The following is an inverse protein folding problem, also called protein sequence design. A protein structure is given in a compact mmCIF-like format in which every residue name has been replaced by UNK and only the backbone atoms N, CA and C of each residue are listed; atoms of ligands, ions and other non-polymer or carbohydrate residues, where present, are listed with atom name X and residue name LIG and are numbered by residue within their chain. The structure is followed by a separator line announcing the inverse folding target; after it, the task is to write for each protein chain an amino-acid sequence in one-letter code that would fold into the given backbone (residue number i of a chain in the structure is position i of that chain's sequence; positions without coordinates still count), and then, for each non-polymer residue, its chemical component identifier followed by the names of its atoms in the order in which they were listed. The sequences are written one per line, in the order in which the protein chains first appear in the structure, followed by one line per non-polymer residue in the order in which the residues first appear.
data_IF_410086107465
#
_entry.id   IF_410086107465
#
_cell.length_a   1.000
_cell.length_b   1.000
_cell.length_c   1.000
_cell.angle_alpha   90.00
_cell.angle_beta   90.00
_cell.angle_gamma   90.00
#
_symmetry.space_group_name_H-M   'P 1'
#
loop_
_entity.id
_entity.type
_entity.pdbx_description
1 polymer ?
#
# COMPACT_ATOMS: atom_id res chain seq x y z
N UNK A 1 -7.88 -15.19 5.58
CA UNK A 1 -8.38 -15.15 4.08
C UNK A 1 -8.75 -13.58 3.58
N UNK A 2 -8.54 -12.90 3.20
CA UNK A 2 -8.50 -11.92 2.14
C UNK A 2 -10.04 -11.96 1.79
N UNK A 3 -10.96 -11.08 1.99
CA UNK A 3 -12.50 -10.84 1.38
C UNK A 3 -12.43 -10.78 0.23
N UNK A 4 -13.45 -11.32 -0.76
CA UNK A 4 -13.59 -10.94 -2.22
C UNK A 4 -13.78 -9.43 -2.47
N UNK A 5 -13.91 -8.95 -3.42
CA UNK A 5 -14.23 -7.65 -3.86
C UNK A 5 -15.61 -7.64 -4.21
N UNK A 6 -16.23 -6.64 -3.43
CA UNK A 6 -17.85 -6.15 -4.15
C UNK A 6 -18.27 -6.14 -5.58
N UNK A 7 -18.69 -6.82 -6.39
CA UNK A 7 -18.66 -7.08 -7.83
C UNK A 7 -19.41 -5.55 -8.02
N UNK A 8 -20.56 -4.65 -7.39
CA UNK A 8 -21.07 -3.40 -7.62
C UNK A 8 -19.55 -2.30 -7.50
N UNK A 9 -18.91 -2.33 -6.56
CA UNK A 9 -18.03 -1.29 -6.97
C UNK A 9 -16.60 -1.41 -7.14
N UNK A 10 -16.25 -3.06 -7.05
CA UNK A 10 -14.99 -3.96 -7.35
C UNK A 10 -14.02 -2.99 -6.39
N UNK A 11 -14.45 -2.89 -4.93
CA UNK A 11 -13.35 -2.68 -4.00
C UNK A 11 -13.22 -4.18 -2.64
N UNK A 12 -12.32 -4.10 -1.78
CA UNK A 12 -12.60 -4.66 -0.89
C UNK A 12 -13.94 -4.04 -0.15
N UNK A 13 -14.56 -4.45 0.87
CA UNK A 13 -15.84 -4.76 1.68
C UNK A 13 -14.90 -3.66 2.67
N UNK A 14 -15.26 -2.41 3.55
CA UNK A 14 -14.92 -1.57 4.41
C UNK A 14 -14.58 -2.27 5.38
N UNK A 15 -13.35 -1.78 5.64
CA UNK A 15 -12.30 -1.98 6.77
C UNK A 15 -11.23 -2.70 6.65
N UNK A 16 -10.48 -2.55 7.39
CA UNK A 16 -8.84 -3.00 7.42
C UNK A 16 -8.81 -4.68 7.51
N UNK A 17 -7.97 -5.33 6.41
CA UNK A 17 -8.04 -6.48 6.39
C UNK A 17 -7.07 -7.44 6.59
N UNK A 18 -6.27 -7.57 7.26
CA UNK A 18 -4.85 -8.23 7.79
C UNK A 18 -4.64 -9.05 6.97
N UNK A 19 -3.52 -9.08 6.52
CA UNK A 19 -3.03 -10.45 5.58
C UNK A 19 -1.74 -10.83 5.14
N UNK A 20 -0.51 -11.90 4.89
CA UNK A 20 0.39 -12.35 5.11
C UNK A 20 0.64 -11.98 3.40
N UNK A 21 1.86 -11.60 3.19
CA UNK A 21 2.40 -11.61 2.04
C UNK A 21 2.31 -13.02 1.17
N UNK A 22 2.15 -14.04 1.76
CA UNK A 22 2.09 -15.34 0.63
C UNK A 22 0.74 -14.99 0.69
N UNK A 23 -0.45 -13.95 0.99
CA UNK A 23 -1.62 -14.14 0.58
C UNK A 23 -1.88 -12.82 -0.37
N UNK A 24 -1.56 -11.70 -0.05
CA UNK A 24 -1.11 -10.46 -1.05
C UNK A 24 -0.76 -10.39 -2.16
N UNK A 25 0.45 -11.33 -2.47
CA UNK A 25 1.78 -11.49 -3.55
C UNK A 25 0.65 -12.28 -5.09
N UNK A 26 0.13 -13.56 -4.53
CA UNK A 26 -0.69 -14.07 -5.33
C UNK A 26 -2.28 -13.12 -5.92
N UNK A 27 -2.85 -13.31 -4.51
CA UNK A 27 -4.09 -12.45 -4.73
C UNK A 27 -3.53 -11.32 -5.70
N UNK A 28 -3.40 -10.55 -5.86
CA UNK A 28 -2.70 -8.65 -6.70
C UNK A 28 -1.83 -9.26 -7.63
N UNK A 29 -1.32 -9.84 -7.47
CA UNK A 29 -0.03 -10.71 -8.96
C UNK A 29 -1.01 -11.00 -9.96
N UNK A 30 -1.94 -11.00 -10.53
CA UNK A 30 -2.80 -11.74 -11.29
C UNK A 30 -2.31 -12.14 -13.03
N UNK A 31 -1.51 -10.79 -13.12
CA UNK A 31 -1.21 -10.90 -14.79
C UNK A 31 0.38 -10.25 -14.98
N UNK A 32 0.99 -10.46 -15.97
CA UNK A 32 2.02 -9.28 -16.13
C UNK A 32 2.65 -8.27 -15.23
N UNK A 33 1.83 -7.54 -15.69
CA UNK A 33 1.65 -5.94 -15.33
C UNK A 33 1.79 -6.45 -13.86
N UNK A 34 0.69 -6.73 -13.40
CA UNK A 34 0.58 -6.63 -11.69
C UNK A 34 1.51 -7.24 -10.71
N UNK A 35 2.45 -8.72 -11.61
CA UNK A 35 3.50 -9.25 -11.24
C UNK A 35 4.66 -8.15 -10.91
N UNK A 36 5.08 -7.39 -12.40
CA UNK A 36 5.47 -5.99 -12.03
C UNK A 36 5.94 -5.49 -11.10
N UNK A 37 4.40 -4.65 -10.76
CA UNK A 37 3.86 -4.12 -9.49
C UNK A 37 4.41 -4.96 -8.05
N UNK A 38 3.71 -6.07 -7.92
CA UNK A 38 3.92 -6.97 -6.87
C UNK A 38 5.82 -7.06 -6.36
N UNK A 39 6.46 -6.83 -7.40
CA UNK A 39 8.13 -6.82 -7.55
C UNK A 39 8.49 -5.48 -7.03
N UNK A 40 8.08 -4.21 -7.32
CA UNK A 40 8.12 -3.02 -6.82
C UNK A 40 7.69 -2.90 -5.21
N UNK A 41 6.24 -2.84 -5.23
CA UNK A 41 5.99 -3.29 -3.51
C UNK A 41 6.94 -3.97 -2.72
N UNK A 42 7.48 -5.28 -3.02
CA UNK A 42 7.90 -6.21 -2.05
C UNK A 42 9.12 -5.98 -1.89
N UNK A 43 10.35 -5.15 -2.73
CA UNK A 43 11.32 -3.78 -2.56
C UNK A 43 10.93 -3.07 -1.70
N UNK A 44 9.81 -2.47 -1.84
CA UNK A 44 9.79 -1.22 -0.43
C UNK A 44 9.72 -1.87 0.74
N UNK A 45 8.66 -2.89 0.80
CA UNK A 45 8.28 -3.42 1.72
C UNK A 45 9.20 -4.34 2.62
N UNK A 46 10.49 -4.53 1.96
CA UNK A 46 11.56 -5.13 2.49
C UNK A 46 12.55 -3.81 3.02
N UNK A 47 12.52 -2.73 2.23
CA UNK A 47 13.50 -1.64 2.90
C UNK A 47 12.82 -1.24 4.18
N UNK A 48 11.30 -1.19 4.20
CA UNK A 48 10.45 -0.96 5.40
C UNK A 48 11.10 -1.52 6.60
N UNK A 49 10.71 -3.17 6.35
CA UNK A 49 10.64 -3.78 7.28
C UNK A 49 12.20 -3.71 7.93
N UNK A 50 13.32 -3.67 7.05
CA UNK A 50 14.66 -3.44 7.20
C UNK A 50 14.96 -1.85 7.99
N UNK A 51 13.93 -1.25 8.11
CA UNK A 51 14.13 -0.07 8.91
C UNK A 51 13.11 -0.03 10.20
N UNK A 52 12.34 -1.22 10.59
CA UNK A 52 11.85 -1.22 12.04
C UNK A 52 10.79 -1.09 11.75
N UNK A 53 10.00 -0.87 10.04
CA UNK A 53 8.20 -1.01 9.90
C UNK A 53 7.21 -2.37 10.30
N UNK A 54 6.68 -2.46 11.12
CA UNK A 54 5.83 -3.96 11.27
C UNK A 54 5.07 -4.04 10.38
N UNK A 55 4.10 -3.23 9.82
CA UNK A 55 2.52 -3.32 8.78
C UNK A 55 2.84 -2.07 7.94
N UNK A 56 1.84 -2.04 7.18
CA UNK A 56 1.33 -1.33 5.84
C UNK A 56 0.18 -1.53 5.17
N UNK A 57 -0.86 -0.44 5.08
CA UNK A 57 -1.96 -0.38 4.75
C UNK A 57 -1.64 -0.08 3.18
N UNK A 58 -2.47 -1.24 2.49
CA UNK A 58 -1.77 -1.13 1.10
C UNK A 58 -3.34 -1.15 0.34
N UNK A 59 -3.39 0.64 -0.32
CA UNK A 59 -4.34 1.04 -1.20
C UNK A 59 -4.25 0.37 -2.81
N UNK A 60 -5.14 2.01 -3.34
CA UNK A 60 -5.27 2.32 -4.58
C UNK A 60 -5.90 1.37 -5.53
N UNK A 61 -5.66 1.65 -6.89
CA UNK A 61 -6.49 0.71 -7.48
C UNK A 61 -6.11 -0.68 -8.03
N UNK A 62 -4.83 -0.52 -7.16
CA UNK A 62 -4.10 -2.07 -7.07
C UNK A 62 -4.51 -3.53 -6.50
N UNK A 63 -5.85 -2.54 -5.40
CA UNK A 63 -6.06 -3.93 -4.43
C UNK A 63 -7.65 -4.01 -4.72
N UNK A 64 -8.04 -3.28 -5.86
CA UNK A 64 -9.19 -3.64 -7.16
C UNK A 64 -9.54 -4.63 -7.97
N UNK A 65 -10.73 -4.72 -8.45
CA UNK A 65 -10.20 -6.05 -9.68
C UNK A 65 -10.03 -5.26 -11.20
N UNK A 66 -9.42 -3.58 -11.08
CA UNK A 66 -8.87 -3.60 -12.08
C UNK A 66 -8.04 -4.25 -12.55
N UNK A 67 -7.92 -4.60 -13.75
CA UNK A 67 -7.01 -5.60 -14.64
C UNK A 67 -5.61 -4.71 -14.42
N UNK A 68 -5.75 -3.78 -15.19
CA UNK A 68 -4.30 -2.83 -15.29
C UNK A 68 -4.36 -1.48 -14.48
N UNK A 69 -3.89 -1.48 -13.46
CA UNK A 69 -3.85 -0.62 -11.95
C UNK A 69 -2.40 0.25 -12.61
N UNK A 70 -2.31 1.80 -12.27
CA UNK A 70 -1.27 2.24 -12.62
C UNK A 70 0.01 1.96 -11.79
N UNK A 71 -0.03 2.23 -10.30
CA UNK A 71 0.45 2.33 -9.47
C UNK A 71 -0.49 1.08 -8.05
N UNK A 72 0.43 1.03 -6.84
CA UNK A 72 -0.22 0.88 -5.84
C UNK A 72 -0.02 1.92 -4.80
N UNK A 73 -0.54 1.93 -3.92
CA UNK A 73 -0.74 3.41 -2.70
C UNK A 73 -0.45 2.45 -1.05
N UNK A 74 0.06 3.10 -0.61
CA UNK A 74 0.38 2.57 0.87
C UNK A 74 0.96 3.69 1.71
N UNK A 75 0.61 2.85 3.14
CA UNK A 75 0.92 3.71 4.05
C UNK A 75 1.46 2.85 5.20
N UNK A 76 2.26 2.83 5.81
CA UNK A 76 3.61 2.65 6.71
C UNK A 76 3.48 2.82 8.00
N UNK A 77 3.39 2.22 8.61
CA UNK A 77 3.36 2.44 10.45
C UNK A 77 4.55 3.02 10.48
N UNK A 78 4.34 3.99 11.36
CA UNK A 78 5.94 4.70 11.16
C UNK A 78 6.32 4.09 13.46
N UNK A 79 6.00 3.93 13.97
CA UNK A 79 5.98 3.15 15.09
C UNK A 79 7.06 2.43 15.27
N UNK A 80 8.25 2.80 15.65
CA UNK A 80 9.49 2.18 15.80
C UNK A 80 10.34 1.53 14.48
N UNK A 81 9.96 2.57 13.48
CA UNK A 81 10.91 2.93 12.20
C UNK A 81 12.30 3.64 12.43
N UNK A 82 13.10 3.49 12.35
CA UNK A 82 14.54 4.36 12.19
C UNK A 82 14.38 5.30 10.53
N UNK A 83 14.34 6.54 10.47
CA UNK A 83 14.34 6.99 9.64
C UNK A 83 15.66 7.07 8.80
N UNK A 84 16.86 6.91 9.29
CA UNK A 84 18.21 6.65 8.86
C UNK A 84 18.43 5.52 8.24
N UNK A 85 17.08 4.22 8.22
CA UNK A 85 17.59 2.99 7.63
C UNK A 85 16.29 3.31 6.60
N UNK A 86 15.72 3.56 6.24
CA UNK A 86 15.13 4.18 5.07
C UNK A 86 15.62 4.41 3.97
N UNK A 87 15.68 3.65 2.98
CA UNK A 87 15.66 4.60 1.69
C UNK A 87 15.22 5.69 1.10
N UNK A 88 15.93 7.09 1.54
CA UNK A 88 15.54 8.38 1.11
C UNK A 88 14.21 8.55 0.30
N UNK A 89 14.29 7.55 -0.70
CA UNK A 89 13.52 7.66 -1.96
C UNK A 89 11.89 7.91 -1.38
N UNK A 90 11.84 6.73 -0.19
CA UNK A 90 10.63 6.60 0.84
C UNK A 90 9.97 7.95 1.77
N UNK A 91 10.80 9.11 1.72
CA UNK A 91 11.13 10.57 2.19
C UNK A 91 10.54 11.50 1.56
N UNK A 92 11.01 11.37 0.04
CA UNK A 92 11.29 12.22 -0.84
C UNK A 92 9.67 12.33 -1.26
N UNK A 93 8.96 13.62 -1.20
CA UNK A 93 7.28 13.70 -1.47
C UNK A 93 7.24 14.52 -2.40
N UNK A 94 8.49 15.41 -3.06
CA UNK A 94 8.76 16.30 -4.24
C UNK A 94 8.07 15.51 -5.61
N UNK A 95 8.09 16.54 -6.26
CA UNK A 95 8.22 16.51 -7.91
C UNK A 95 7.12 15.33 -8.22
N UNK A 96 5.92 15.17 -7.19
CA UNK A 96 5.18 14.06 -7.60
C UNK A 96 5.01 12.62 -7.59
N UNK A 97 6.34 12.43 -6.13
CA UNK A 97 6.96 11.35 -6.20
C UNK A 97 7.55 10.51 -7.30
N UNK A 98 7.68 11.18 -8.06
CA UNK A 98 8.89 10.87 -9.40
C UNK A 98 9.88 9.57 -8.89
N UNK A 99 10.72 9.92 -7.98
CA UNK A 99 11.61 8.93 -7.45
C UNK A 99 11.11 7.70 -6.63
N UNK A 100 10.37 7.52 -6.07
CA UNK A 100 9.23 6.71 -5.59
C UNK A 100 9.13 5.58 -6.99
N UNK A 101 8.15 6.38 -7.75
CA UNK A 101 7.24 5.51 -8.67
C UNK A 101 8.37 5.29 -9.30
N UNK A 102 9.80 5.61 -9.88
CA UNK A 102 10.43 5.17 -10.63
C UNK A 102 11.14 4.27 -10.00
N UNK A 103 11.74 4.10 -8.66
CA UNK A 103 12.22 2.42 -8.03
C UNK A 103 11.37 1.91 -7.22
N UNK A 104 10.45 1.91 -7.54
CA UNK A 104 9.01 0.90 -6.27
C UNK A 104 8.44 0.65 -7.02
N UNK A 105 7.88 1.70 -7.87
CA UNK A 105 6.41 1.84 -8.79
C UNK A 105 4.86 2.05 -8.24
N UNK A 106 5.08 2.23 -6.97
CA UNK A 106 4.14 2.62 -6.09
C UNK A 106 4.50 3.50 -5.00
N UNK A 107 3.20 3.97 -4.37
CA UNK A 107 3.22 5.92 -3.55
C UNK A 107 3.13 5.31 -1.90
N UNK A 108 3.78 5.28 -1.32
CA UNK A 108 3.97 5.18 0.31
C UNK A 108 4.35 5.94 0.97
N UNK A 109 3.77 6.47 2.12
CA UNK A 109 3.32 7.15 2.91
C UNK A 109 3.14 6.85 4.63
N UNK A 110 3.51 7.85 5.59
CA UNK A 110 3.50 7.52 6.77
C UNK A 110 2.14 7.67 7.01
N UNK A 111 1.49 6.47 7.71
CA UNK A 111 0.38 6.27 8.04
C UNK A 111 -0.42 7.57 8.83
N UNK A 112 0.71 8.56 9.85
CA UNK A 112 0.49 9.69 10.35
C UNK A 112 0.62 11.05 9.83
N UNK A 113 1.41 10.83 8.61
CA UNK A 113 1.13 11.96 7.68
C UNK A 113 -0.64 12.73 7.01
N UNK A 114 -0.44 14.23 6.99
CA UNK A 114 -1.53 14.41 6.60
C UNK A 114 -1.91 14.19 4.65
N UNK A 115 -3.05 13.77 4.45
CA UNK A 115 -3.98 13.44 3.44
C UNK A 115 -4.12 14.76 2.67
N UNK A 116 -5.06 15.23 3.68
CA UNK A 116 -5.72 15.93 3.59
C UNK A 116 -5.85 17.02 5.45
N UNK A 117 -6.77 18.75 5.42
CA UNK A 117 -6.63 19.25 6.32
C UNK A 117 -7.67 18.17 7.53
N UNK A 118 -6.88 17.93 8.52
CA UNK A 118 -7.23 17.27 9.76
C UNK A 118 -7.62 15.57 9.30
N UNK A 119 -6.90 15.03 8.23
CA UNK A 119 -7.13 13.83 7.33
C UNK A 119 -6.14 12.80 7.79
N UNK A 120 -5.51 11.85 7.96
CA UNK A 120 -4.63 11.35 8.03
C UNK A 120 -4.61 10.50 6.80
N UNK A 121 -3.18 9.53 6.43
CA UNK A 121 -3.13 8.94 5.09
C UNK A 121 -3.86 7.49 5.30
N UNK A 122 -3.74 6.91 7.17
CA UNK A 122 -4.33 5.82 7.67
C UNK A 122 -6.05 6.43 7.44
N UNK A 123 -6.96 7.39 7.40
CA UNK A 123 -8.04 7.76 7.39
C UNK A 123 -8.42 7.77 5.95
N UNK A 124 -7.65 8.47 5.09
CA UNK A 124 -7.93 8.81 3.96
C UNK A 124 -8.09 7.03 2.36
N UNK A 125 -7.30 6.77 2.98
CA UNK A 125 -7.81 5.30 2.35
C UNK A 125 -8.85 4.37 2.72
N UNK A 126 -9.26 4.62 3.63
CA UNK A 126 -10.72 3.92 4.19
C UNK A 126 -12.38 4.50 3.08
N UNK A 127 -11.74 5.19 2.31
CA UNK A 127 -13.00 6.18 1.31
C UNK A 127 -12.40 6.07 0.36
N UNK A 128 -13.08 6.03 -1.06
CA UNK A 128 -12.95 5.97 -2.88
C UNK A 128 -12.65 7.74 -2.39
N UNK A 129 -12.72 8.47 -3.92
CA UNK A 129 -12.67 9.86 -3.96
C UNK A 129 -14.29 10.17 -4.13
N UNK A 130 -15.18 10.06 -3.94
CA UNK A 130 -16.72 10.18 -3.77
C UNK A 130 -17.16 9.81 -2.20
N UNK A 131 -15.91 9.58 -1.20
CA UNK A 131 -16.51 9.03 0.18
C UNK A 131 -17.16 7.76 0.34
N UNK A 132 -17.09 7.18 -0.73
CA UNK A 132 -17.90 5.46 -0.24
C UNK A 132 -16.72 4.74 0.76
N UNK A 133 -17.07 4.10 1.64
CA UNK A 133 -16.16 3.61 2.45
C UNK A 133 -15.80 2.09 1.49
N UNK A 134 -14.57 2.04 2.31
CA UNK A 134 -13.53 0.71 1.08
C UNK A 134 -12.82 0.06 1.69
N UNK A 135 -12.60 -0.99 1.02
CA UNK A 135 -11.62 -2.05 2.73
C UNK A 135 -10.08 -1.54 1.96
N UNK A 136 -9.11 -2.03 3.13
CA UNK A 136 -7.99 -2.03 2.82
C UNK A 136 -6.95 -3.07 3.54
N UNK A 137 -5.99 -3.41 3.19
CA UNK A 137 -5.16 -4.73 2.98
C UNK A 137 -4.09 -4.15 4.42
N UNK A 138 -4.07 -4.31 5.37
CA UNK A 138 -2.98 -4.42 6.29
C UNK A 138 -1.66 -5.74 5.96
N UNK A 139 -0.58 -5.31 5.69
CA UNK A 139 0.36 -6.40 5.65
C UNK A 139 1.06 -6.63 6.54
N UNK A 140 1.30 -7.45 7.50
CA UNK A 140 2.13 -8.03 8.39
C UNK A 140 3.65 -8.06 7.52
N UNK A 141 4.58 -7.13 8.01
CA UNK A 141 6.09 -7.00 7.29
C UNK A 141 6.89 -7.90 7.72
N UNK A 142 6.35 -8.75 8.93
CA UNK A 142 7.06 -10.13 9.31
C UNK A 142 6.94 -11.27 8.50
N UNK A 143 6.16 -11.18 7.56
CA UNK A 143 5.69 -12.09 7.10
C UNK A 143 6.31 -12.00 5.15
N UNK A 144 7.24 -11.23 5.04
CA UNK A 144 8.22 -11.19 3.92
C UNK A 144 9.03 -12.29 3.76
N UNK A 145 9.03 -12.62 2.29
CA UNK A 145 9.96 -13.31 2.01
C UNK A 145 11.73 -13.36 2.12
#
# INVERSE_FOLDING_TARGET
MLPDADSSTGYLPPGVHDAPWSEVAPRFGCNGHRTRLVGGLLAALQNLAGAGCRSVLLDGSFISQKDLPEDYDGAWDIRGVDPYRLDPVLLDFTNGRAAMKSKYLGELFPASSLAAPGVLYRDFFMKDRNGVPKGVVNIDLGSLP
#
